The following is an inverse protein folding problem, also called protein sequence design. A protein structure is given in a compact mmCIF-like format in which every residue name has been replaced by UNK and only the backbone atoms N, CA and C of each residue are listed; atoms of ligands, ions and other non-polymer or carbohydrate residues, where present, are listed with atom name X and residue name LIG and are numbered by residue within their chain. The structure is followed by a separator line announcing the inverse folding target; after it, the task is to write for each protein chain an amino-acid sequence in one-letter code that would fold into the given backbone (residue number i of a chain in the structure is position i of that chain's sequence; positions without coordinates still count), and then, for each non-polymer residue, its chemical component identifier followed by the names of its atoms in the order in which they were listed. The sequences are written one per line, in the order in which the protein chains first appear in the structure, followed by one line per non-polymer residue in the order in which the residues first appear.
data_IF_721886099986
#
_entry.id   IF_721886099986
#
_cell.length_a   1.000
_cell.length_b   1.000
_cell.length_c   1.000
_cell.angle_alpha   90.00
_cell.angle_beta   90.00
_cell.angle_gamma   90.00
#
_symmetry.space_group_name_H-M   'P 1'
#
loop_
_entity.id
_entity.type
_entity.pdbx_description
1 polymer ?
#
# COMPACT_ATOMS: atom_id res chain seq x y z
N UNK A 1 -39.37 -48.36 12.46
CA UNK A 1 -39.01 -46.82 12.03
C UNK A 1 -38.58 -46.44 13.49
N UNK A 2 -37.69 -45.76 14.23
CA UNK A 2 -36.58 -46.11 14.98
C UNK A 2 -36.67 -45.13 15.38
N UNK A 3 -37.09 -44.79 16.79
CA UNK A 3 -37.46 -43.52 17.93
C UNK A 3 -35.65 -43.88 18.28
N UNK A 4 -34.70 -42.31 17.95
CA UNK A 4 -34.18 -41.75 18.90
C UNK A 4 -34.10 -40.39 18.59
N UNK A 5 -33.99 -39.75 19.74
CA UNK A 5 -33.13 -38.78 20.44
C UNK A 5 -33.86 -37.47 20.05
N UNK A 6 -34.24 -36.57 21.13
CA UNK A 6 -33.30 -35.70 21.94
C UNK A 6 -34.36 -34.65 22.96
N UNK A 7 -34.09 -34.80 24.04
CA UNK A 7 -34.10 -34.43 25.17
C UNK A 7 -34.73 -33.03 25.53
N UNK A 8 -35.25 -33.23 27.28
CA UNK A 8 -36.34 -31.93 27.44
C UNK A 8 -35.35 -30.84 28.11
N UNK A 9 -36.92 -29.85 28.44
CA UNK A 9 -36.45 -28.98 29.05
C UNK A 9 -35.54 -28.68 30.14
N UNK A 10 -35.02 -27.24 30.30
CA UNK A 10 -35.47 -25.96 31.65
C UNK A 10 -34.78 -24.93 31.50
N UNK A 11 -35.68 -24.20 31.51
CA UNK A 11 -35.89 -22.58 31.89
C UNK A 11 -35.74 -23.18 33.28
N UNK A 12 -34.49 -21.82 33.85
CA UNK A 12 -34.37 -21.29 35.41
C UNK A 12 -33.31 -19.69 35.02
N UNK A 13 -33.58 -18.87 35.94
CA UNK A 13 -32.90 -17.46 35.79
C UNK A 13 -31.98 -17.25 36.35
N UNK A 14 -31.14 -15.96 36.44
CA UNK A 14 -29.72 -15.48 36.75
C UNK A 14 -29.43 -14.30 36.53
N UNK A 15 -29.96 -13.08 37.15
CA UNK A 15 -29.39 -12.23 37.79
C UNK A 15 -29.00 -10.71 37.12
N UNK A 16 -29.88 -9.67 37.10
CA UNK A 16 -29.57 -8.52 37.63
C UNK A 16 -28.26 -7.67 37.32
N UNK A 17 -27.79 -6.64 36.77
CA UNK A 17 -27.15 -5.44 36.98
C UNK A 17 -26.28 -4.84 37.92
N UNK A 18 -25.28 -4.81 38.17
CA UNK A 18 -24.25 -3.30 38.35
C UNK A 18 -23.11 -3.79 38.09
N UNK A 19 -22.06 -2.32 37.57
CA UNK A 19 -22.46 -0.99 37.50
C UNK A 19 -21.31 -0.27 37.11
N UNK A 20 -21.63 0.85 36.66
CA UNK A 20 -20.44 2.36 36.20
C UNK A 20 -19.31 1.92 36.52
N UNK A 21 -18.66 2.40 35.41
CA UNK A 21 -17.84 3.81 35.07
C UNK A 21 -17.51 4.64 34.16
N UNK A 22 -17.84 5.73 33.74
CA UNK A 22 -17.61 6.53 32.67
C UNK A 22 -16.09 7.04 32.89
N UNK A 23 -15.04 7.89 31.48
CA UNK A 23 -15.47 8.64 30.75
C UNK A 23 -14.97 9.05 29.77
N UNK A 24 -15.51 10.15 28.91
CA UNK A 24 -14.70 10.38 27.66
C UNK A 24 -13.86 10.35 27.27
N UNK A 25 -13.55 9.84 25.51
CA UNK A 25 -12.52 10.26 25.03
C UNK A 25 -13.03 10.38 23.55
N UNK A 26 -12.52 12.00 22.71
CA UNK A 26 -13.03 12.54 21.69
C UNK A 26 -12.61 11.33 20.48
N UNK A 27 -13.08 10.91 19.40
CA UNK A 27 -13.29 10.66 17.92
C UNK A 27 -12.10 11.34 17.37
N UNK A 28 -10.98 10.52 17.95
CA UNK A 28 -9.51 10.74 16.81
C UNK A 28 -9.74 9.76 15.88
N UNK A 29 -9.74 10.29 14.53
CA UNK A 29 -9.21 9.82 13.26
C UNK A 29 -8.35 9.35 13.04
N UNK A 30 -7.82 7.52 13.61
CA UNK A 30 -6.51 7.04 13.54
C UNK A 30 -6.79 6.85 12.19
N UNK A 31 -6.01 7.19 10.93
CA UNK A 31 -5.41 6.84 9.97
C UNK A 31 -5.00 5.54 10.36
N UNK A 32 -4.73 4.66 9.50
CA UNK A 32 -4.02 3.05 9.88
C UNK A 32 -3.33 3.17 8.68
N UNK A 33 -1.81 3.00 8.99
CA UNK A 33 -0.71 3.46 8.59
C UNK A 33 0.57 3.16 8.99
N UNK A 34 1.03 2.59 10.27
CA UNK A 34 2.14 2.35 10.23
C UNK A 34 3.03 1.24 9.20
N UNK A 35 4.01 1.41 9.09
CA UNK A 35 5.60 1.25 10.13
C UNK A 35 6.15 1.54 8.76
N UNK A 36 7.44 2.16 10.32
CA UNK A 36 8.62 2.32 9.94
C UNK A 36 9.56 1.07 10.46
N UNK A 37 10.03 0.50 8.90
CA UNK A 37 10.63 -0.47 9.41
C UNK A 37 12.50 0.33 8.77
N UNK A 38 13.04 0.25 9.35
CA UNK A 38 14.39 0.51 9.86
C UNK A 38 15.15 -0.75 9.16
N UNK A 39 15.88 -0.43 8.01
CA UNK A 39 17.08 -0.90 7.12
C UNK A 39 18.20 0.28 6.56
N UNK A 40 19.11 0.28 7.72
CA UNK A 40 20.61 0.34 7.61
C UNK A 40 20.90 0.25 5.61
N UNK A 41 21.54 1.47 5.46
CA UNK A 41 22.72 1.74 5.08
C UNK A 41 22.77 3.44 4.15
N UNK A 42 23.92 3.70 4.30
CA UNK A 42 23.86 5.49 3.84
C UNK A 42 24.67 5.57 3.07
N UNK A 43 23.82 5.22 1.75
CA UNK A 43 25.12 5.53 0.39
C UNK A 43 23.75 4.90 -0.82
N UNK A 44 22.74 4.79 -0.71
CA UNK A 44 22.02 4.43 -1.87
C UNK A 44 21.24 5.22 -2.49
N UNK A 45 21.42 6.14 -3.26
CA UNK A 45 20.73 7.27 -4.43
C UNK A 45 18.73 7.18 -4.09
N UNK A 46 18.18 7.92 -3.47
CA UNK A 46 16.87 7.31 -3.32
C UNK A 46 16.05 7.55 -4.27
N UNK A 47 14.89 6.18 -4.51
CA UNK A 47 14.50 6.22 -5.41
C UNK A 47 13.72 7.40 -5.99
N UNK A 48 13.39 8.96 -6.93
CA UNK A 48 12.79 9.38 -6.96
C UNK A 48 11.47 9.19 -8.34
N UNK A 49 10.39 9.99 -7.80
CA UNK A 49 9.46 9.58 -8.89
C UNK A 49 9.12 11.13 -9.89
N UNK A 50 9.59 11.07 -10.81
CA UNK A 50 9.34 12.54 -11.63
C UNK A 50 7.47 12.02 -12.45
N UNK A 51 7.11 13.42 -12.77
CA UNK A 51 6.35 13.61 -13.84
C UNK A 51 6.41 14.10 -14.80
N UNK A 52 5.92 13.67 -15.73
CA UNK A 52 6.75 13.90 -17.33
C UNK A 52 5.48 14.17 -18.33
N UNK A 53 5.01 15.41 -18.16
CA UNK A 53 4.03 15.51 -19.24
C UNK A 53 3.78 16.76 -20.08
N UNK A 54 5.21 17.09 -20.21
CA UNK A 54 5.78 18.11 -21.76
C UNK A 54 6.08 17.64 -22.92
N UNK A 55 5.16 18.12 -23.70
CA UNK A 55 5.02 17.77 -25.19
C UNK A 55 4.48 16.19 -25.69
N UNK A 56 3.93 15.93 -24.39
CA UNK A 56 3.08 14.41 -24.49
C UNK A 56 1.98 14.48 -25.44
N UNK A 57 0.77 15.95 -25.53
CA UNK A 57 -0.76 15.97 -26.09
C UNK A 57 -1.31 15.87 -24.65
N UNK A 58 -1.03 16.14 -23.41
CA UNK A 58 -1.87 16.05 -22.49
C UNK A 58 -1.70 14.81 -21.73
N UNK A 59 -0.79 13.82 -22.18
CA UNK A 59 -0.36 12.63 -21.14
C UNK A 59 0.09 12.60 -20.09
N UNK A 60 0.17 12.35 -19.26
CA UNK A 60 1.46 11.93 -18.24
C UNK A 60 2.00 10.89 -18.14
N UNK A 61 3.09 11.20 -17.80
CA UNK A 61 4.02 10.01 -17.81
C UNK A 61 4.83 9.87 -16.02
N UNK A 62 4.61 9.25 -15.37
CA UNK A 62 5.73 9.05 -14.43
C UNK A 62 6.90 8.13 -14.56
N UNK A 63 8.05 8.93 -14.28
CA UNK A 63 9.43 8.18 -14.54
C UNK A 63 9.94 8.21 -13.09
N UNK A 64 10.70 7.08 -13.04
CA UNK A 64 11.31 6.48 -12.07
C UNK A 64 12.78 5.95 -11.89
N UNK A 65 13.46 6.76 -11.52
CA UNK A 65 14.71 6.83 -11.19
C UNK A 65 15.56 6.22 -9.80
N UNK A 66 16.75 6.08 -9.93
CA UNK A 66 17.38 5.50 -9.07
C UNK A 66 17.21 4.36 -8.31
N UNK A 67 16.66 3.21 -9.17
CA UNK A 67 16.46 2.06 -8.64
C UNK A 67 17.78 1.51 -9.05
N UNK A 68 18.54 0.92 -8.10
CA UNK A 68 19.81 -0.16 -8.31
C UNK A 68 19.59 -1.44 -8.14
N UNK A 69 18.49 -1.71 -9.25
CA UNK A 69 18.18 -3.34 -9.39
C UNK A 69 19.01 -3.97 -10.55
N UNK A 70 19.34 -4.87 -11.30
CA UNK A 70 19.41 -5.39 -12.34
C UNK A 70 18.16 -5.69 -12.92
N UNK A 71 18.91 -5.30 -14.50
CA UNK A 71 17.86 -5.28 -15.65
C UNK A 71 16.51 -6.51 -15.27
N UNK A 72 16.61 -7.58 -14.93
CA UNK A 72 15.72 -8.76 -14.33
C UNK A 72 15.21 -7.95 -12.97
N UNK A 73 15.40 -7.67 -12.20
CA UNK A 73 15.14 -6.58 -11.17
C UNK A 73 14.38 -5.90 -11.98
N UNK A 74 14.47 -4.65 -12.43
CA UNK A 74 13.82 -3.79 -13.18
C UNK A 74 12.28 -4.77 -13.99
N UNK A 75 12.57 -5.30 -14.77
CA UNK A 75 11.46 -5.97 -15.32
C UNK A 75 10.68 -6.62 -14.09
N UNK A 76 11.25 -7.10 -13.54
CA UNK A 76 10.08 -7.70 -12.46
C UNK A 76 9.13 -6.55 -12.07
N UNK A 77 10.47 -5.51 -10.89
CA UNK A 77 9.52 -4.60 -10.34
C UNK A 77 8.03 -3.27 -11.35
N UNK A 78 8.89 -3.03 -12.53
CA UNK A 78 7.54 -2.75 -13.15
C UNK A 78 6.74 -3.74 -13.80
N UNK A 79 6.73 -5.33 -13.92
CA UNK A 79 5.25 -5.93 -13.96
C UNK A 79 4.53 -5.93 -12.61
N UNK A 80 5.04 -5.76 -11.69
CA UNK A 80 4.49 -5.47 -10.23
C UNK A 80 3.28 -4.28 -10.37
N UNK A 81 4.50 -3.05 -10.69
CA UNK A 81 3.68 -1.79 -10.44
C UNK A 81 2.71 -1.44 -11.60
N UNK A 82 2.98 -2.26 -12.78
CA UNK A 82 1.76 -2.00 -14.28
C UNK A 82 0.68 -3.43 -13.48
N UNK A 83 0.53 -4.17 -13.06
CA UNK A 83 -0.59 -5.07 -12.82
C UNK A 83 -0.91 -4.42 -11.09
N UNK A 84 -0.34 -3.60 -10.55
CA UNK A 84 -0.95 -3.39 -9.81
C UNK A 84 -1.98 -1.69 -9.79
N UNK A 85 -1.40 -1.48 -11.07
CA UNK A 85 -2.14 0.27 -11.42
C UNK A 85 -2.88 0.05 -12.56
N UNK A 86 -2.96 -1.09 -13.10
CA UNK A 86 -3.80 -1.53 -14.46
C UNK A 86 -3.01 -0.47 -15.71
N UNK A 87 -1.80 0.10 -15.52
CA UNK A 87 -1.41 1.14 -16.56
C UNK A 87 -0.02 0.78 -17.17
N UNK A 88 -0.12 1.18 -18.93
CA UNK A 88 1.07 0.81 -19.74
C UNK A 88 2.32 1.69 -18.93
N UNK A 89 3.11 0.69 -19.13
CA UNK A 89 4.90 0.97 -18.64
C UNK A 89 5.78 0.52 -19.35
N UNK A 90 7.16 1.09 -19.61
CA UNK A 90 8.40 0.15 -19.93
C UNK A 90 9.51 0.82 -19.01
N UNK A 91 10.39 -0.04 -19.65
CA UNK A 91 12.26 -0.26 -18.88
C UNK A 91 12.79 0.88 -20.23
N UNK A 92 13.76 2.17 -19.29
CA UNK A 92 14.10 2.47 -20.04
C UNK A 92 15.03 2.93 -19.30
N UNK A 93 16.47 2.27 -20.21
CA UNK A 93 17.84 2.27 -19.70
C UNK A 93 17.53 1.86 -18.22
N UNK A 94 18.27 2.48 -17.00
CA UNK A 94 17.52 2.15 -15.67
C UNK A 94 16.76 2.89 -14.91
N UNK A 95 15.80 3.37 -16.12
CA UNK A 95 14.57 4.18 -15.55
C UNK A 95 13.49 3.55 -15.55
N UNK A 96 12.12 3.50 -14.83
CA UNK A 96 10.58 3.22 -15.14
C UNK A 96 9.83 4.08 -15.84
N UNK A 97 8.96 3.89 -17.00
CA UNK A 97 8.39 4.95 -17.53
C UNK A 97 6.89 4.36 -17.22
N UNK A 98 6.14 4.84 -16.38
CA UNK A 98 4.89 4.36 -16.28
C UNK A 98 4.02 5.90 -16.83
N UNK A 99 2.48 4.91 -17.62
CA UNK A 99 1.54 6.14 -18.13
C UNK A 99 0.61 6.18 -16.95
N UNK A 100 0.12 7.63 -16.87
CA UNK A 100 -0.43 8.30 -15.89
C UNK A 100 0.39 8.95 -14.56
N UNK A 101 -1.22 9.44 -14.16
CA UNK A 101 -0.54 10.66 -12.67
C UNK A 101 -0.61 9.82 -11.41
N UNK A 102 -0.14 8.42 -11.04
CA UNK A 102 -0.17 7.61 -10.38
C UNK A 102 0.55 7.63 -9.05
N UNK A 103 1.28 9.06 -9.03
CA UNK A 103 2.95 8.94 -8.23
C UNK A 103 2.58 9.25 -6.76
N UNK A 104 1.32 9.13 -6.34
CA UNK A 104 1.17 8.82 -4.41
C UNK A 104 1.01 6.85 -4.70
N UNK A 105 0.41 6.30 -5.63
CA UNK A 105 -0.23 4.72 -5.89
C UNK A 105 1.37 4.57 -5.87
N UNK A 106 2.48 4.41 -6.65
CA UNK A 106 3.90 4.58 -6.94
C UNK A 106 4.67 4.52 -5.97
N UNK A 107 4.63 5.65 -5.18
CA UNK A 107 5.23 5.62 -3.48
C UNK A 107 4.46 4.51 -2.69
N UNK A 108 3.49 4.49 -2.33
CA UNK A 108 3.24 3.66 -1.61
C UNK A 108 3.51 2.30 -2.10
N UNK A 109 3.72 1.70 -3.26
CA UNK A 109 4.12 0.45 -3.88
C UNK A 109 5.62 0.32 -3.32
N UNK A 110 6.22 1.54 -4.16
CA UNK A 110 8.00 1.54 -3.59
C UNK A 110 8.37 0.97 -2.15
N UNK A 111 7.17 1.91 -1.23
CA UNK A 111 7.34 2.02 -0.17
C UNK A 111 7.10 0.36 0.71
N UNK A 112 6.02 -0.55 0.38
CA UNK A 112 5.96 -1.52 0.72
C UNK A 112 6.75 -2.71 -0.06
N UNK A 113 7.73 -2.43 -1.01
CA UNK A 113 8.87 -2.87 -1.71
C UNK A 113 9.70 -2.59 -0.76
N UNK A 114 9.97 -1.50 -0.06
CA UNK A 114 11.24 -1.30 0.53
C UNK A 114 12.06 -0.32 0.23
N UNK A 115 11.50 0.26 -0.98
CA UNK A 115 12.24 1.25 -1.56
C UNK A 115 12.06 2.85 -1.14
N UNK A 116 12.99 3.07 -0.55
CA UNK A 116 12.66 4.89 0.16
C UNK A 116 12.50 5.36 -1.08
N UNK A 117 11.30 5.72 -1.93
CA UNK A 117 11.09 6.71 -2.90
C UNK A 117 10.25 8.50 -3.08
N UNK A 118 10.58 8.89 -3.64
CA UNK A 118 10.77 10.74 -3.35
C UNK A 118 10.25 10.77 -4.42
N UNK A 119 9.01 11.87 -4.41
CA UNK A 119 8.03 12.45 -5.34
C UNK A 119 9.25 13.83 -5.42
N UNK A 120 9.36 13.70 -7.03
CA UNK A 120 10.14 14.85 -7.69
C UNK A 120 9.89 15.45 -8.72
N UNK A 121 9.63 16.93 -8.68
CA UNK A 121 8.61 17.65 -9.62
C UNK A 121 7.34 18.14 -8.87
N UNK A 122 7.10 19.80 -9.08
CA UNK A 122 5.87 20.64 -8.86
C UNK A 122 5.31 20.67 -9.89
#
# INVERSE_FOLDING_TARGET
MDDRYRVVYSTEQGQTAKAMDKPAGRKNRAKPGNQPTVIKKPGKQGVRIRRESKGRGGKSVCVIDGLSLDPGGLKLLLKKLKASLGCGGAVKGDELEIQGDHREKLLLLLEKEGHKAKLAGG
#
